data_IF_452609270072
#
_entry.id   IF_452609270072
#
_cell.length_a   1.000
_cell.length_b   1.000
_cell.length_c   1.000
_cell.angle_alpha   90.00
_cell.angle_beta   90.00
_cell.angle_gamma   90.00
#
_symmetry.space_group_name_H-M   'P 1'
#
loop_
_entity.id
_entity.type
_entity.pdbx_description
1 polymer ?
#
# COMPACT_ATOMS: atom_id res chain seq x y z
N UNK A 1 -6.29 12.48 19.49
CA UNK A 1 -6.87 11.45 19.75
C UNK A 1 -8.29 11.39 18.52
N UNK A 2 -8.32 12.51 17.65
CA UNK A 2 -9.33 12.09 16.74
C UNK A 2 -8.92 11.18 15.18
N UNK A 3 -7.70 11.21 15.27
CA UNK A 3 -7.50 10.45 14.27
C UNK A 3 -7.39 8.69 14.54
N UNK A 4 -6.87 8.53 15.51
CA UNK A 4 -6.76 6.62 16.01
C UNK A 4 -8.29 6.28 15.85
N UNK A 5 -9.60 7.17 16.49
CA UNK A 5 -10.54 6.83 16.60
C UNK A 5 -11.00 6.76 15.14
N UNK A 6 -11.13 7.86 14.41
CA UNK A 6 -11.57 7.31 12.99
C UNK A 6 -10.54 6.24 12.70
N UNK A 7 -9.61 6.02 12.41
CA UNK A 7 -9.01 5.17 12.41
C UNK A 7 -9.44 3.16 12.89
N UNK A 8 -9.81 3.50 14.18
CA UNK A 8 -10.44 2.29 14.88
C UNK A 8 -12.06 2.29 14.31
N UNK A 9 -12.39 3.13 13.66
CA UNK A 9 -13.92 2.82 13.14
C UNK A 9 -13.38 2.50 11.70
N UNK A 10 -12.97 3.00 11.05
CA UNK A 10 -12.62 2.47 9.84
C UNK A 10 -12.10 0.62 9.62
N UNK A 11 -11.31 0.82 10.60
CA UNK A 11 -11.08 -1.31 10.73
C UNK A 11 -12.23 -1.66 11.36
N UNK A 12 -13.55 -1.03 11.90
CA UNK A 12 -14.80 -1.80 12.28
C UNK A 12 -15.54 -1.97 10.88
N UNK A 13 -15.77 -0.90 10.23
CA UNK A 13 -16.77 -1.14 8.83
C UNK A 13 -15.95 -2.08 7.96
N UNK A 14 -14.28 -1.94 7.59
CA UNK A 14 -13.78 -3.11 7.30
C UNK A 14 -14.39 -4.10 7.34
N UNK A 15 -13.91 -4.59 8.55
CA UNK A 15 -14.51 -5.95 8.97
C UNK A 15 -15.32 -6.13 9.65
N UNK A 16 -16.85 -4.99 9.53
CA UNK A 16 -18.18 -6.00 9.19
C UNK A 16 -18.36 -5.87 8.16
N UNK A 17 -17.66 -5.59 6.61
CA UNK A 17 -17.81 -6.09 4.94
C UNK A 17 -16.96 -7.39 4.88
N UNK A 18 -16.33 -7.88 5.75
CA UNK A 18 -15.61 -9.15 5.90
C UNK A 18 -14.34 -8.97 5.08
N UNK A 19 -13.71 -7.99 5.11
CA UNK A 19 -12.45 -7.30 4.44
C UNK A 19 -11.13 -7.83 5.62
N UNK A 20 -10.52 -8.75 4.99
CA UNK A 20 -9.65 -9.43 5.57
C UNK A 20 -8.33 -8.25 6.47
N UNK A 21 -7.94 -8.42 7.05
CA UNK A 21 -6.95 -7.66 8.33
C UNK A 21 -5.78 -7.45 7.12
N UNK A 22 -5.21 -8.20 6.37
CA UNK A 22 -4.26 -7.90 6.11
C UNK A 22 -3.94 -7.02 5.03
N UNK A 23 -5.79 -6.95 4.14
CA UNK A 23 -5.76 -6.44 3.13
C UNK A 23 -6.56 -5.13 3.39
N UNK A 24 -7.39 -5.25 4.41
CA UNK A 24 -7.27 -3.56 4.93
C UNK A 24 -6.51 -2.89 5.77
N UNK A 25 -5.02 -3.16 6.20
CA UNK A 25 -3.85 -2.81 6.59
C UNK A 25 -2.78 -3.56 5.84
N UNK A 26 -2.47 -3.16 4.88
CA UNK A 26 -1.17 -3.60 4.06
C UNK A 26 -0.10 -3.36 5.19
N UNK A 27 0.94 -4.05 4.98
CA UNK A 27 2.27 -3.52 5.77
C UNK A 27 2.74 -2.33 5.36
N UNK A 28 2.72 -1.83 4.05
CA UNK A 28 3.18 -0.82 3.78
C UNK A 28 2.33 0.39 4.13
N UNK A 29 1.02 0.60 5.11
CA UNK A 29 0.67 1.25 5.47
C UNK A 29 0.75 1.62 7.07
N UNK A 30 1.09 0.07 7.33
CA UNK A 30 1.34 -0.44 8.65
C UNK A 30 2.92 0.19 9.38
N UNK A 31 3.45 0.47 8.93
CA UNK A 31 4.88 1.31 8.58
C UNK A 31 4.80 3.11 8.45
N UNK A 32 3.74 3.28 7.97
CA UNK A 32 3.81 4.78 7.56
C UNK A 32 3.46 4.81 9.18
N UNK A 33 1.99 4.25 9.60
CA UNK A 33 1.69 4.84 11.09
C UNK A 33 2.33 4.49 12.24
N UNK A 34 3.35 3.38 12.07
CA UNK A 34 4.68 3.23 13.18
C UNK A 34 5.61 4.61 12.76
N UNK A 35 5.58 4.84 11.72
CA UNK A 35 6.44 6.34 11.48
C UNK A 35 5.76 7.31 12.09
N UNK A 36 4.65 7.17 12.58
CA UNK A 36 3.87 8.22 12.99
C UNK A 36 2.76 9.31 11.88
N UNK A 37 2.75 9.22 11.02
CA UNK A 37 1.80 9.50 9.38
C UNK A 37 0.88 9.19 9.91
N UNK A 38 -0.14 10.59 9.86
CA UNK A 38 -1.74 10.38 9.54
C UNK A 38 -2.52 9.96 8.25
N UNK A 39 -2.16 8.52 7.95
CA UNK A 39 -2.57 8.52 6.50
C UNK A 39 -3.67 7.78 7.24
N UNK A 40 -4.73 7.99 6.30
CA UNK A 40 -6.24 7.01 5.90
C UNK A 40 -6.25 5.34 5.73
N UNK A 41 -6.19 4.45 5.31
CA UNK A 41 -6.75 2.93 5.39
C UNK A 41 -6.68 3.27 3.75
N UNK A 42 -5.93 2.36 2.62
CA UNK A 42 -5.83 2.49 1.50
C UNK A 42 -7.26 2.63 0.65
N UNK A 43 -8.52 1.28 1.96
CA UNK A 43 -9.45 2.17 1.19
C UNK A 43 -10.30 3.59 1.18
N UNK A 44 -9.93 3.95 2.24
CA UNK A 44 -10.38 5.26 2.48
C UNK A 44 -9.34 6.85 1.63
N UNK A 45 -7.93 5.84 1.30
CA UNK A 45 -7.54 6.85 0.67
C UNK A 45 -7.57 7.33 -0.54
N UNK A 46 -6.89 8.34 -1.15
CA UNK A 46 -7.07 8.90 -2.70
C UNK A 46 -6.56 8.02 -3.35
N UNK A 47 -6.66 7.87 -4.45
CA UNK A 47 -6.32 7.25 -5.70
C UNK A 47 -4.71 7.31 -5.39
N UNK A 48 -4.37 8.38 -5.93
CA UNK A 48 -2.93 9.18 -6.03
C UNK A 48 -2.25 8.93 -4.89
N UNK A 49 -2.10 8.78 -3.60
CA UNK A 49 -1.53 8.28 -2.70
C UNK A 49 -1.52 7.58 -2.29
N UNK A 50 -2.44 6.12 -2.42
CA UNK A 50 -2.34 5.12 -2.67
C UNK A 50 -1.42 4.51 -4.06
N UNK A 51 -1.66 4.99 -4.94
CA UNK A 51 -0.87 5.12 -6.09
C UNK A 51 0.97 5.04 -5.69
N UNK A 52 1.23 6.11 -5.55
CA UNK A 52 2.49 6.69 -4.80
C UNK A 52 2.83 5.87 -3.62
N UNK A 53 1.96 5.42 -2.73
CA UNK A 53 2.76 4.81 -1.90
C UNK A 53 3.36 3.19 -2.03
N UNK A 54 2.27 2.27 -3.03
CA UNK A 54 2.33 1.20 -3.60
C UNK A 54 3.78 1.03 -4.59
N UNK A 55 3.84 1.97 -5.17
CA UNK A 55 4.78 1.89 -6.14
C UNK A 55 5.75 2.39 -5.16
N UNK A 56 6.38 3.09 -4.46
CA UNK A 56 7.48 2.78 -3.73
C UNK A 56 7.62 1.85 -2.87
N UNK A 57 6.42 1.32 -2.32
CA UNK A 57 6.69 0.46 -1.88
C UNK A 57 7.27 -1.14 -2.37
N UNK A 58 6.49 -1.30 -3.80
CA UNK A 58 6.79 -2.72 -4.37
C UNK A 58 8.43 -2.44 -5.61
N UNK A 59 8.19 -1.24 -5.49
CA UNK A 59 9.92 -0.37 -6.49
C UNK A 59 10.78 -0.88 -5.39
N UNK A 60 10.58 -0.62 -3.83
CA UNK A 60 11.30 -0.87 -2.65
C UNK A 60 11.71 -3.13 -3.10
N UNK A 61 11.01 -3.08 -2.96
CA UNK A 61 10.95 -4.38 -2.62
C UNK A 61 11.63 -5.65 -3.77
N UNK A 62 11.57 -5.07 -5.50
CA UNK A 62 11.72 -5.43 -6.02
C UNK A 62 13.60 -5.16 -6.21
N UNK A 63 13.95 -3.87 -5.82
CA UNK A 63 15.25 -3.51 -5.21
C UNK A 63 16.06 -4.19 -4.32
N UNK A 64 15.31 -4.71 -3.41
CA UNK A 64 16.02 -5.57 -2.13
C UNK A 64 15.64 -6.99 -3.17
N UNK A 65 15.39 -7.36 -3.57
CA UNK A 65 14.77 -8.72 -4.35
C UNK A 65 16.21 -8.96 -5.40
N UNK A 66 16.47 -8.00 -6.23
CA UNK A 66 17.76 -8.09 -6.95
C UNK A 66 19.03 -7.79 -6.03
N UNK A 67 19.03 -7.31 -5.02
CA UNK A 67 20.23 -7.01 -4.53
C UNK A 67 20.76 -8.36 -3.83
N UNK A 68 19.87 -9.22 -3.18
CA UNK A 68 20.07 -10.63 -2.57
C UNK A 68 19.83 -10.97 -3.53
N UNK A 69 19.23 -11.15 -4.99
CA UNK A 69 19.59 -11.89 -6.02
C UNK A 69 21.44 -12.01 -6.16
N UNK A 70 22.25 -10.87 -6.07
CA UNK A 70 23.20 -10.48 -7.00
C UNK A 70 24.40 -11.49 -5.69
N UNK A 71 23.50 -10.93 -4.46
CA UNK A 71 24.64 -11.71 -3.51
C UNK A 71 24.55 -13.19 -3.32
N UNK A 72 22.95 -13.84 -3.63
CA UNK A 72 22.84 -15.46 -4.09
C UNK A 72 23.67 -16.06 -5.23
N UNK A 73 23.62 -15.35 -5.90
CA UNK A 73 23.86 -15.91 -6.99
C UNK A 73 25.04 -16.09 -7.65
N UNK A 74 26.10 -14.86 -7.37
CA UNK A 74 27.76 -14.59 -7.47
C UNK A 74 27.55 -14.17 -9.16
N UNK A 75 26.60 -13.86 -9.34
CA UNK A 75 26.18 -13.24 -11.10
C UNK A 75 26.07 -11.90 -10.62
N UNK A 76 26.73 -10.50 -11.61
CA UNK A 76 26.94 -9.41 -11.45
C UNK A 76 25.41 -9.08 -12.18
N UNK A 77 24.64 -8.15 -11.42
CA UNK A 77 23.20 -7.94 -11.85
C UNK A 77 23.57 -6.10 -12.20
N UNK A 78 22.78 -5.69 -13.95
CA UNK A 78 23.24 -4.80 -14.10
C UNK A 78 22.52 -3.46 -13.62
N UNK A 79 23.05 -2.66 -12.90
CA UNK A 79 22.28 -1.70 -11.89
C UNK A 79 21.47 -1.10 -13.04
N UNK A 80 21.43 -0.28 -13.89
CA UNK A 80 20.04 0.30 -14.93
C UNK A 80 18.96 -0.94 -15.00
N UNK A 81 19.45 -2.41 -15.07
CA UNK A 81 18.03 -3.06 -15.46
C UNK A 81 17.38 -3.46 -14.11
N UNK A 82 18.19 -3.63 -13.07
CA UNK A 82 17.52 -3.68 -11.63
C UNK A 82 16.65 -2.34 -11.48
N UNK A 83 17.56 -0.80 -12.00
CA UNK A 83 16.27 0.19 -11.33
C UNK A 83 15.33 0.14 -12.25
N UNK A 84 15.21 0.21 -13.66
CA UNK A 84 13.89 0.17 -14.05
C UNK A 84 12.79 -0.67 -13.85
N UNK A 85 13.66 -2.38 -13.46
CA UNK A 85 12.58 -3.40 -13.59
C UNK A 85 12.09 -3.20 -12.66
N UNK A 86 12.85 -2.38 -11.36
CA UNK A 86 12.08 -2.19 -10.47
C UNK A 86 11.27 -1.09 -9.90
N UNK A 87 11.41 -0.14 -10.72
CA UNK A 87 10.57 1.05 -10.57
C UNK A 87 9.45 0.65 -11.77
N UNK A 88 9.81 -0.71 -13.14
CA UNK A 88 8.51 -0.95 -13.35
C UNK A 88 7.40 -1.84 -13.36
N UNK A 89 8.15 -2.71 -12.05
CA UNK A 89 7.48 -3.10 -11.16
C UNK A 89 5.97 -2.72 -10.48
N UNK A 90 7.21 -1.70 -9.70
CA UNK A 90 6.40 -0.71 -8.88
C UNK A 90 5.59 -0.08 -9.34
N UNK A 91 5.73 0.70 -10.48
CA UNK A 91 4.15 1.32 -11.02
C UNK A 91 3.49 0.62 -11.66
N UNK A 92 3.68 -0.53 -11.84
CA UNK A 92 2.57 -1.88 -12.87
C UNK A 92 2.00 -1.96 -11.36
N UNK A 93 2.62 -2.63 -10.64
CA UNK A 93 1.65 -3.05 -9.02
C UNK A 93 0.92 -2.02 -8.01
N UNK A 94 1.59 -0.88 -8.22
CA UNK A 94 1.23 0.54 -7.60
C UNK A 94 -0.36 0.82 -8.65
N UNK A 95 -0.16 0.91 -9.82
CA UNK A 95 -1.48 1.34 -10.46
C UNK A 95 -2.89 0.18 -10.31
N UNK A 96 -2.23 -1.23 -10.12
CA UNK A 96 -3.20 -2.26 -9.66
C UNK A 96 -3.37 -2.25 -8.43
N UNK A 97 -2.54 -2.13 -7.46
CA UNK A 97 -3.88 -1.82 -6.34
C UNK A 97 -4.26 -0.59 -5.74
N UNK A 98 -3.92 0.23 -6.46
CA UNK A 98 -4.33 1.82 -5.91
C UNK A 98 -5.99 1.52 -6.57
N UNK A 99 -6.19 0.55 -8.05
CA UNK A 99 -7.23 0.92 -8.62
C UNK A 99 -7.96 -0.28 -7.98
N UNK A 100 -7.56 -1.77 -7.33
CA UNK A 100 -8.22 -2.69 -6.71
C UNK A 100 -9.31 -1.65 -5.01
N UNK A 101 -7.91 -1.08 -4.55
CA UNK A 101 -8.64 -0.57 -3.32
C UNK A 101 -9.60 0.65 -3.50
N UNK A 102 -9.25 1.56 -5.00
CA UNK A 102 -10.56 2.64 -5.03
C UNK A 102 -11.73 1.58 -5.76
N UNK A 103 -11.53 0.60 -6.41
CA UNK A 103 -13.07 -0.10 -6.85
C UNK A 103 -13.57 -1.06 -5.67
N UNK A 104 -12.65 -1.14 -4.22
CA UNK A 104 -13.38 -1.99 -3.30
C UNK A 104 -13.86 -1.50 -2.49
N UNK A 105 -13.45 0.03 -2.04
CA UNK A 105 -13.99 0.86 -1.46
C UNK A 105 -15.18 1.41 -1.73
N UNK A 106 -15.86 1.63 -3.16
CA UNK A 106 -16.89 1.80 -4.19
C UNK A 106 -18.03 0.08 -4.22
N UNK A 107 -17.18 -0.44 -4.46
CA UNK A 107 -17.89 -1.50 -4.27
C UNK A 107 -18.54 -2.09 -3.14
N UNK A 108 -18.27 -2.08 -1.55
CA UNK A 108 -18.85 -2.53 -0.60
C UNK A 108 -19.62 -0.77 -0.05
N UNK A 109 -19.40 -0.26 -0.90
CA UNK A 109 -19.91 1.34 -0.48
C UNK A 109 -19.41 1.85 1.35
N UNK A 110 -18.26 1.98 1.02
CA UNK A 110 -17.55 2.34 2.51
C UNK A 110 -17.94 3.86 2.40
N UNK A 111 -18.24 3.88 4.39
CA UNK A 111 -18.33 5.60 4.44
C UNK A 111 -17.31 6.42 4.31
N UNK A 112 -17.31 7.57 3.36
CA UNK A 112 -16.26 8.53 2.98
C UNK A 112 -15.63 8.41 4.49
N UNK A 113 -14.07 9.11 4.50
CA UNK A 113 -13.20 9.12 5.46
C UNK A 113 -13.51 10.11 6.67
N UNK A 114 -13.95 11.15 6.09
CA UNK A 114 -14.53 12.88 7.14
C UNK A 114 -15.59 12.32 7.34
N UNK A 115 -16.37 11.55 7.76
CA UNK A 115 -17.92 11.21 7.87
C UNK A 115 -17.20 9.88 9.46
N UNK A 116 -16.14 9.38 9.46
CA UNK A 116 -16.06 8.64 10.61
C UNK A 116 -15.52 8.97 11.81
N UNK A 117 -16.40 9.75 12.26
CA UNK A 117 -15.88 10.52 13.90
C UNK A 117 -16.26 9.91 14.87
#
# INVERSE_FOLDING_TARGET
MHFEQQLALAHQELTRYGIQPSNSHPISFQLLHWSGLQAPLPHYGHFKTNFSIFTAWYSLIFAIIFILAEIISDTPIALFSAIFTSLFAGITAGISMATYYYYSAKRFNLSPWHQLK
#
